data_IF_692197879090
#
_entry.id   IF_692197879090
#
_cell.length_a   1.000
_cell.length_b   1.000
_cell.length_c   1.000
_cell.angle_alpha   90.00
_cell.angle_beta   90.00
_cell.angle_gamma   90.00
#
_symmetry.space_group_name_H-M   'P 1'
#
loop_
_entity.id
_entity.type
_entity.pdbx_description
1 polymer ?
#
# COMPACT_ATOMS: atom_id res chain seq x y z
N UNK A 1 -7.26 -22.01 -3.16
CA UNK A 1 -6.42 -21.15 -3.94
C UNK A 1 -5.84 -20.81 -2.19
N UNK A 2 -4.83 -21.09 -1.84
CA UNK A 2 -4.80 -20.03 -0.63
C UNK A 2 -3.13 -19.04 -1.00
N UNK A 3 -3.31 -17.92 -0.77
CA UNK A 3 -2.30 -17.04 -0.77
C UNK A 3 -1.58 -17.19 0.35
N UNK A 4 -0.14 -16.87 0.01
CA UNK A 4 0.30 -16.48 1.46
C UNK A 4 1.22 -15.08 0.97
N UNK A 5 1.12 -13.88 2.02
CA UNK A 5 1.56 -12.27 1.43
C UNK A 5 1.63 -12.13 2.71
N UNK A 6 3.59 -11.59 2.08
CA UNK A 6 4.26 -11.21 3.04
C UNK A 6 5.20 -9.80 1.90
N UNK A 7 4.77 -8.65 2.48
CA UNK A 7 5.50 -7.97 1.46
C UNK A 7 6.33 -6.57 2.36
N UNK A 8 7.62 -6.86 2.29
CA UNK A 8 8.84 -6.09 2.83
C UNK A 8 9.19 -4.76 2.70
N UNK A 9 8.94 -3.57 2.73
CA UNK A 9 9.74 -2.20 2.28
C UNK A 9 11.05 -1.84 3.42
N UNK A 10 11.69 -1.75 2.90
CA UNK A 10 13.36 -1.43 3.41
C UNK A 10 13.46 0.36 2.61
N UNK A 11 13.13 0.83 3.18
CA UNK A 11 13.76 2.20 2.82
C UNK A 11 15.06 3.08 3.66
N UNK A 12 15.64 4.35 3.05
CA UNK A 12 16.73 5.15 3.76
C UNK A 12 16.16 6.27 3.63
N UNK A 13 15.98 6.80 4.89
CA UNK A 13 15.80 8.43 5.04
C UNK A 13 17.61 8.98 4.96
N UNK A 14 17.54 10.23 3.93
CA UNK A 14 18.53 11.52 3.76
C UNK A 14 18.04 12.72 4.25
N UNK A 15 18.46 12.93 5.13
CA UNK A 15 18.60 14.12 6.27
C UNK A 15 20.14 15.28 5.95
N UNK A 16 19.10 16.53 5.36
CA UNK A 16 19.55 17.83 5.14
C UNK A 16 19.38 18.91 5.81
N UNK A 17 20.08 19.59 6.96
CA UNK A 17 19.52 20.70 7.79
C UNK A 17 18.66 20.31 8.29
N UNK A 18 17.42 21.60 7.72
CA UNK A 18 16.03 20.96 7.84
C UNK A 18 15.03 20.55 7.12
N UNK A 19 15.91 19.40 6.32
CA UNK A 19 15.32 19.24 4.78
C UNK A 19 14.87 17.05 5.04
N UNK A 20 14.25 16.58 4.96
CA UNK A 20 14.49 15.14 4.49
C UNK A 20 13.59 14.81 3.01
N UNK A 21 14.60 13.79 2.69
CA UNK A 21 14.21 12.95 1.29
C UNK A 21 14.01 11.29 1.64
N UNK A 22 13.46 10.39 0.99
CA UNK A 22 13.18 8.96 1.11
C UNK A 22 13.92 8.27 0.41
N UNK A 23 14.62 7.21 0.34
CA UNK A 23 15.48 6.84 -0.74
C UNK A 23 14.36 4.99 -0.63
N UNK A 24 13.82 4.76 -1.75
CA UNK A 24 13.42 3.10 -1.63
C UNK A 24 14.84 2.21 -1.99
N UNK A 25 15.28 1.39 -1.31
CA UNK A 25 16.36 0.66 -1.54
C UNK A 25 15.87 -0.57 -1.59
N UNK A 26 15.24 -1.56 -1.54
CA UNK A 26 14.45 -2.84 -1.75
C UNK A 26 13.16 -2.74 -1.22
N UNK A 27 12.45 -4.03 -2.02
CA UNK A 27 10.90 -4.69 -1.65
C UNK A 27 10.79 -6.06 -1.77
N UNK A 28 10.51 -7.05 -1.26
CA UNK A 28 10.67 -7.54 -0.75
C UNK A 28 9.10 -8.51 -0.75
N UNK A 29 8.70 -9.11 -1.86
CA UNK A 29 7.43 -9.78 -2.04
C UNK A 29 7.36 -11.45 -2.07
N UNK A 30 6.42 -12.39 -1.15
CA UNK A 30 6.84 -13.48 -1.17
C UNK A 30 5.15 -14.30 -2.04
N UNK A 31 4.47 -13.92 -2.66
CA UNK A 31 3.39 -14.26 -3.08
C UNK A 31 3.61 -15.59 -4.36
N UNK A 32 2.56 -16.26 -3.61
CA UNK A 32 2.60 -17.70 -4.49
C UNK A 32 0.74 -18.09 -4.69
N UNK A 33 0.86 -18.05 -6.19
CA UNK A 33 -0.84 -18.61 -6.93
C UNK A 33 -0.85 -19.63 -7.17
N UNK A 34 -0.06 -20.24 -7.98
CA UNK A 34 0.43 -21.79 -8.46
C UNK A 34 1.94 -22.60 -8.81
N UNK A 35 2.42 -23.98 -8.47
CA UNK A 35 3.67 -23.55 -8.86
C UNK A 35 3.65 -23.84 -10.17
N UNK A 36 5.44 -23.69 -10.68
CA UNK A 36 5.64 -24.24 -11.87
C UNK A 36 5.31 -25.28 -11.73
N UNK A 37 5.70 -26.64 -11.29
CA UNK A 37 5.23 -27.63 -11.68
C UNK A 37 3.76 -28.24 -12.13
N UNK A 38 2.95 -27.42 -11.35
CA UNK A 38 1.16 -27.81 -11.70
C UNK A 38 1.44 -27.09 -13.31
N UNK A 39 1.83 -26.31 -13.47
CA UNK A 39 1.54 -25.25 -14.47
C UNK A 39 2.43 -26.08 -15.98
N UNK A 40 3.30 -27.10 -15.62
CA UNK A 40 3.84 -27.55 -16.86
C UNK A 40 3.28 -28.95 -17.00
N UNK A 41 2.59 -29.49 -16.28
CA UNK A 41 1.81 -30.92 -16.52
C UNK A 41 0.44 -30.66 -16.60
N UNK A 42 0.03 -29.33 -17.00
CA UNK A 42 -1.90 -28.73 -17.02
C UNK A 42 -1.44 -28.23 -18.53
N UNK A 43 -0.54 -27.92 -18.86
CA UNK A 43 -0.08 -27.04 -20.40
C UNK A 43 -0.32 -27.77 -21.55
N UNK A 44 -1.70 -27.27 -22.43
CA UNK A 44 -1.37 -27.76 -23.94
C UNK A 44 -0.43 -26.93 -24.27
N UNK A 45 -0.37 -28.18 -25.31
CA UNK A 45 0.71 -28.03 -26.78
C UNK A 45 -0.02 -26.04 -27.13
N UNK A 46 1.45 -25.64 -27.84
CA UNK A 46 1.07 -24.60 -28.26
C UNK A 46 0.58 -23.23 -27.11
N UNK A 47 0.47 -23.58 -25.82
CA UNK A 47 -0.08 -22.74 -24.96
C UNK A 47 1.20 -21.59 -23.99
N UNK A 48 0.46 -20.70 -23.20
CA UNK A 48 1.50 -20.70 -22.47
C UNK A 48 1.16 -20.02 -21.43
N UNK A 49 1.29 -20.13 -20.06
CA UNK A 49 0.85 -19.42 -18.61
C UNK A 49 1.73 -18.17 -17.90
N UNK A 50 1.44 -18.02 -17.08
CA UNK A 50 2.13 -17.09 -15.83
C UNK A 50 1.89 -17.71 -15.02
N UNK A 51 2.82 -17.66 -13.96
CA UNK A 51 2.92 -18.04 -12.67
C UNK A 51 3.56 -17.44 -11.71
N UNK A 52 3.26 -17.42 -10.39
CA UNK A 52 4.14 -16.80 -9.37
C UNK A 52 4.49 -17.64 -8.74
N UNK A 53 5.76 -17.75 -8.91
CA UNK A 53 6.27 -18.52 -7.03
C UNK A 53 7.51 -18.18 -6.68
N UNK A 54 7.15 -18.15 -4.90
CA UNK A 54 8.11 -17.71 -4.35
C UNK A 54 8.56 -16.20 -4.64
N UNK A 55 7.56 -15.39 -4.75
CA UNK A 55 7.89 -13.97 -5.40
C UNK A 55 8.47 -13.90 -6.83
N UNK A 56 8.78 -14.55 -7.60
CA UNK A 56 9.12 -14.76 -9.10
C UNK A 56 8.06 -14.81 -9.72
N UNK A 57 8.14 -14.06 -11.11
CA UNK A 57 6.73 -14.16 -12.16
C UNK A 57 7.20 -14.95 -12.83
N UNK A 58 7.17 -16.07 -13.58
CA UNK A 58 7.34 -17.17 -14.62
C UNK A 58 6.26 -17.96 -15.20
N UNK A 59 7.29 -16.71 -16.50
CA UNK A 59 6.32 -17.38 -18.17
C UNK A 59 6.90 -18.81 -18.31
N UNK A 60 5.52 -19.99 -18.56
CA UNK A 60 6.03 -20.92 -18.88
C UNK A 60 4.95 -21.39 -20.19
N UNK A 61 5.98 -21.62 -21.36
CA UNK A 61 5.31 -21.91 -22.52
C UNK A 61 5.78 -23.45 -23.09
N UNK A 62 4.36 -24.09 -23.68
CA UNK A 62 4.86 -25.47 -24.45
C UNK A 62 4.46 -25.45 -26.05
N UNK A 63 5.75 -25.88 -26.64
CA UNK A 63 5.89 -25.54 -28.29
C UNK A 63 5.16 -26.93 -28.69
N UNK A 64 4.82 -26.32 -30.19
CA UNK A 64 3.93 -27.63 -30.81
C UNK A 64 5.22 -28.88 -30.53
N UNK A 65 5.89 -29.53 -30.02
CA UNK A 65 6.80 -30.68 -30.05
C UNK A 65 6.36 -31.38 -28.48
N UNK A 66 5.60 -30.02 -27.76
CA UNK A 66 5.45 -30.53 -26.16
C UNK A 66 6.54 -30.11 -25.67
N UNK A 67 7.72 -29.32 -25.82
CA UNK A 67 9.25 -29.35 -25.03
C UNK A 67 8.23 -27.63 -24.23
N UNK A 68 8.70 -27.61 -22.93
CA UNK A 68 8.42 -26.56 -22.19
C UNK A 68 9.46 -25.60 -21.93
N UNK A 69 9.58 -24.73 -22.40
CA UNK A 69 10.33 -23.80 -21.68
C UNK A 69 10.12 -22.30 -20.85
N UNK A 70 10.68 -21.94 -19.84
CA UNK A 70 10.34 -20.98 -18.80
C UNK A 70 11.31 -19.57 -19.08
N UNK A 71 10.69 -18.55 -18.70
CA UNK A 71 11.13 -17.40 -18.91
C UNK A 71 10.96 -16.24 -17.62
N UNK A 72 12.18 -16.38 -16.62
CA UNK A 72 11.72 -14.93 -15.63
C UNK A 72 11.58 -13.97 -16.15
N UNK A 73 10.29 -13.26 -15.84
CA UNK A 73 10.07 -11.54 -15.93
C UNK A 73 10.43 -10.73 -15.20
N UNK A 74 9.79 -11.25 -13.73
CA UNK A 74 11.04 -10.00 -13.14
C UNK A 74 12.19 -10.26 -12.38
N UNK A 75 13.18 -9.50 -12.86
CA UNK A 75 14.25 -9.66 -13.47
C UNK A 75 15.24 -8.54 -11.62
N UNK A 76 14.70 -8.03 -11.49
CA UNK A 76 15.37 -6.86 -10.15
C UNK A 76 14.11 -6.54 -9.58
N UNK A 77 14.29 -6.16 -7.93
CA UNK A 77 12.95 -6.04 -6.62
C UNK A 77 12.10 -4.55 -7.49
N UNK A 78 12.76 -3.62 -7.80
CA UNK A 78 11.95 -2.74 -8.53
C UNK A 78 10.38 -3.14 -9.96
N UNK A 79 10.94 -4.23 -10.38
CA UNK A 79 10.05 -4.72 -11.13
C UNK A 79 8.84 -4.98 -10.53
N UNK A 80 8.47 -5.55 -9.32
CA UNK A 80 7.40 -5.61 -8.37
C UNK A 80 6.24 -4.44 -8.30
N UNK A 81 7.17 -2.87 -8.37
CA UNK A 81 6.57 -1.93 -8.45
C UNK A 81 5.83 -0.92 -9.50
N UNK A 82 4.48 -0.64 -9.12
CA UNK A 82 4.19 0.18 -10.09
C UNK A 82 4.27 1.91 -9.32
N UNK A 83 3.53 1.82 -8.28
CA UNK A 83 3.70 3.02 -7.97
C UNK A 83 4.08 2.84 -6.41
N UNK A 84 4.70 4.16 -5.91
CA UNK A 84 5.21 4.08 -4.55
C UNK A 84 4.97 5.79 -3.70
N UNK A 85 4.84 6.17 -2.55
CA UNK A 85 4.61 7.04 -2.48
C UNK A 85 4.93 7.60 -1.07
N UNK A 86 5.54 9.12 -0.55
CA UNK A 86 5.56 9.24 0.84
C UNK A 86 5.07 10.31 1.18
N UNK A 87 4.18 10.19 2.71
CA UNK A 87 4.24 11.18 3.95
C UNK A 87 5.27 11.51 4.45
N UNK A 88 5.40 12.86 4.54
CA UNK A 88 6.58 13.05 5.38
C UNK A 88 6.17 13.26 7.13
N UNK A 89 5.12 13.40 7.29
CA UNK A 89 4.37 13.64 8.66
C UNK A 89 3.38 12.93 8.60
N UNK A 90 3.20 11.44 9.22
CA UNK A 90 2.65 11.23 9.20
C UNK A 90 1.39 11.06 10.08
N UNK A 91 1.69 11.64 10.99
CA UNK A 91 1.02 11.84 12.43
C UNK A 91 0.52 13.51 12.57
N UNK A 92 0.42 14.16 11.17
CA UNK A 92 -0.40 15.50 11.12
C UNK A 92 -1.66 15.29 10.87
N UNK A 93 -2.61 14.17 10.15
CA UNK A 93 -3.78 13.99 10.19
C UNK A 93 -4.35 13.00 10.74
N UNK A 94 -5.14 13.27 11.84
CA UNK A 94 -6.10 11.81 12.63
C UNK A 94 -7.41 11.21 11.81
N UNK A 95 -7.53 9.90 11.76
CA UNK A 95 -8.36 9.54 10.69
C UNK A 95 -9.43 9.62 11.89
N UNK A 96 -10.74 10.58 11.69
CA UNK A 96 -12.00 10.84 12.22
C UNK A 96 -13.37 10.04 11.45
N UNK A 97 -14.03 9.42 12.12
CA UNK A 97 -15.59 9.00 11.55
C UNK A 97 -16.57 9.43 12.12
N UNK A 98 -17.26 9.65 11.40
CA UNK A 98 -18.52 9.68 11.82
C UNK A 98 -19.72 8.77 12.58
N UNK A 99 -20.23 8.75 13.89
CA UNK A 99 -20.91 7.51 14.40
C UNK A 99 -22.32 8.33 14.95
N UNK A 100 -23.23 7.63 14.84
CA UNK A 100 -24.55 8.16 14.94
C UNK A 100 -24.56 7.94 16.35
N UNK A 101 -25.12 8.53 17.15
CA UNK A 101 -25.56 8.68 18.46
C UNK A 101 -26.71 7.83 18.94
N UNK A 102 -26.76 7.50 19.71
CA UNK A 102 -27.60 6.69 19.77
C UNK A 102 -29.08 7.29 20.78
N UNK A 103 -30.34 6.60 20.25
CA UNK A 103 -31.55 7.54 20.65
C UNK A 103 -31.29 7.64 22.37
N UNK A 104 -31.61 8.46 23.07
CA UNK A 104 -32.14 9.11 24.08
C UNK A 104 -33.76 8.85 24.43
N UNK A 105 -34.20 7.61 24.32
CA UNK A 105 -35.41 7.75 24.38
C UNK A 105 -35.99 8.26 25.19
N UNK A 106 -36.77 9.64 25.48
CA UNK A 106 -37.62 10.46 26.13
C UNK A 106 -38.14 9.56 27.11
N UNK A 107 -38.47 8.99 28.58
CA UNK A 107 -39.31 8.63 29.27
C UNK A 107 -40.62 9.40 29.17
N UNK A 108 -41.13 8.71 28.76
CA UNK A 108 -42.77 9.25 28.76
C UNK A 108 -43.64 9.78 29.93
N UNK A 109 -43.80 10.68 29.67
CA UNK A 109 -45.11 11.06 30.86
C UNK A 109 -46.37 11.09 30.97
N UNK A 110 -47.02 9.95 31.41
CA UNK A 110 -48.70 10.07 31.22
C UNK A 110 -49.31 10.99 31.15
N UNK A 111 -49.76 10.91 29.97
CA UNK A 111 -51.22 12.14 29.86
C UNK A 111 -50.73 13.53 28.88
N UNK A 112 -49.60 13.71 28.34
CA UNK A 112 -48.99 14.60 27.60
C UNK A 112 -48.12 14.01 25.99
N UNK A 113 -49.57 14.61 25.23
CA UNK A 113 -48.95 14.54 23.80
C UNK A 113 -47.81 14.49 23.24
N UNK A 114 -46.95 13.65 22.71
CA UNK A 114 -45.80 13.69 21.83
C UNK A 114 -45.31 14.67 20.76
N UNK A 115 -44.71 15.59 20.85
CA UNK A 115 -44.40 16.73 19.95
C UNK A 115 -43.56 15.69 18.81
N UNK A 116 -44.14 16.06 17.31
CA UNK A 116 -43.30 15.47 16.44
C UNK A 116 -41.92 16.30 16.67
N UNK A 117 -41.09 15.48 16.88
CA UNK A 117 -39.62 15.61 17.39
C UNK A 117 -38.93 15.28 15.34
N UNK A 118 -38.60 16.40 14.71
CA UNK A 118 -37.95 16.03 13.76
C UNK A 118 -36.51 15.24 14.24
N UNK A 119 -36.51 13.90 13.55
CA UNK A 119 -35.76 13.11 14.27
C UNK A 119 -34.44 13.56 13.15
N UNK A 120 -33.41 14.36 13.74
CA UNK A 120 -32.36 14.97 12.82
C UNK A 120 -31.53 14.12 13.59
N UNK A 121 -30.43 13.03 12.49
CA UNK A 121 -29.30 12.27 13.31
C UNK A 121 -28.27 13.14 13.45
N UNK A 122 -28.36 13.20 15.38
CA UNK A 122 -26.89 13.29 15.50
C UNK A 122 -25.79 12.75 15.38
N UNK A 123 -24.62 13.00 14.98
CA UNK A 123 -23.34 12.52 14.63
C UNK A 123 -22.28 12.82 15.51
N UNK A 124 -21.57 11.50 16.38
CA UNK A 124 -20.01 12.31 17.05
C UNK A 124 -19.13 11.92 16.09
N UNK A 125 -18.20 12.85 16.20
CA UNK A 125 -16.65 12.80 15.70
C UNK A 125 -15.38 12.13 16.68
N UNK A 126 -15.17 10.69 15.95
CA UNK A 126 -14.56 9.85 16.79
C UNK A 126 -13.34 9.38 16.53
N UNK A 127 -12.44 9.73 16.86
CA UNK A 127 -11.08 9.53 16.50
C UNK A 127 -10.52 8.00 16.50
N UNK A 128 -10.40 7.31 15.06
CA UNK A 128 -10.26 5.84 14.96
C UNK A 128 -8.92 5.27 15.87
N UNK A 129 -8.35 6.05 15.90
CA UNK A 129 -6.92 5.72 16.75
C UNK A 129 -5.57 5.66 15.17
N UNK A 130 -6.04 5.90 14.06
CA UNK A 130 -4.84 5.81 12.86
C UNK A 130 -5.09 7.28 12.45
N UNK A 131 -4.28 6.91 11.48
CA UNK A 131 -3.56 8.41 10.54
C UNK A 131 -3.86 8.20 9.26
N UNK A 132 -4.40 9.56 8.58
CA UNK A 132 -4.31 9.66 7.23
C UNK A 132 -3.28 9.94 6.83
N UNK A 133 -2.93 8.83 5.89
CA UNK A 133 -1.82 9.36 4.84
C UNK A 133 -1.89 10.08 3.60
N UNK A 134 -1.61 10.98 4.17
CA UNK A 134 -0.98 12.34 2.94
C UNK A 134 0.02 12.51 2.16
N UNK A 135 -0.53 11.99 0.75
CA UNK A 135 0.16 11.62 -0.55
C UNK A 135 1.07 12.99 -1.02
N UNK A 136 2.11 13.40 -0.61
CA UNK A 136 2.86 14.48 -0.14
C UNK A 136 4.23 14.44 -1.57
N UNK A 137 4.45 13.15 -2.04
CA UNK A 137 5.41 12.66 -2.97
C UNK A 137 4.91 11.60 -3.87
N UNK A 138 5.43 10.99 -5.24
CA UNK A 138 5.07 10.24 -5.43
C UNK A 138 5.87 9.62 -6.71
N UNK A 139 6.23 8.48 -6.87
CA UNK A 139 6.62 7.79 -8.27
C UNK A 139 5.84 6.89 -9.06
N UNK A 140 5.78 6.70 -10.28
CA UNK A 140 4.93 5.71 -10.76
C UNK A 140 5.38 5.18 -12.23
N UNK A 141 5.27 4.33 -12.66
CA UNK A 141 5.35 3.63 -13.83
C UNK A 141 4.31 3.57 -14.72
N UNK A 142 3.90 4.12 -16.62
CA UNK A 142 3.70 4.04 -17.01
C UNK A 142 3.92 3.33 -18.10
N UNK A 143 2.91 3.08 -19.03
CA UNK A 143 2.97 1.92 -20.44
C UNK A 143 4.22 2.66 -21.07
N UNK A 144 4.41 3.86 -21.47
CA UNK A 144 5.25 4.37 -22.26
C UNK A 144 6.93 4.24 -21.53
N UNK A 145 7.00 4.79 -20.37
CA UNK A 145 8.09 4.67 -19.59
C UNK A 145 8.28 3.88 -17.85
N UNK A 146 8.82 2.82 -18.21
CA UNK A 146 8.91 1.94 -17.28
C UNK A 146 10.05 2.51 -16.09
N UNK A 147 10.58 3.35 -15.95
CA UNK A 147 11.27 4.05 -15.19
C UNK A 147 11.02 4.15 -13.36
N UNK A 148 11.61 4.34 -12.55
CA UNK A 148 10.31 4.71 -11.53
C UNK A 148 11.66 5.40 -10.22
N UNK A 149 11.75 6.55 -10.08
CA UNK A 149 12.38 7.76 -9.11
C UNK A 149 12.44 6.78 -7.91
N UNK A 150 14.04 6.60 -7.74
CA UNK A 150 13.76 5.92 -6.15
C UNK A 150 14.07 6.44 -4.99
N UNK A 151 13.77 7.86 -5.43
CA UNK A 151 14.44 8.98 -3.96
C UNK A 151 13.62 10.08 -4.34
N UNK A 152 12.87 10.32 -3.47
CA UNK A 152 12.06 11.31 -3.17
C UNK A 152 13.01 13.04 -3.10
N UNK A 153 12.05 13.77 -3.60
CA UNK A 153 12.99 15.31 -3.67
C UNK A 153 12.90 15.79 -2.07
N UNK A 154 13.88 16.59 -1.54
CA UNK A 154 14.28 17.01 -0.22
C UNK A 154 12.63 17.94 -0.39
N UNK A 155 12.49 17.57 1.06
CA UNK A 155 11.46 18.01 2.08
C UNK A 155 11.56 18.83 2.73
N UNK A 156 11.36 20.38 2.66
CA UNK A 156 11.51 21.24 3.89
C UNK A 156 10.62 20.86 5.01
N UNK A 157 11.05 21.15 6.25
CA UNK A 157 10.37 20.84 7.44
C UNK A 157 10.60 21.22 8.85
N UNK A 158 9.82 21.03 10.00
CA UNK A 158 10.27 22.10 11.03
C UNK A 158 11.69 20.77 11.57
N UNK A 159 12.86 21.27 12.74
CA UNK A 159 13.40 20.39 13.48
C UNK A 159 12.60 19.48 14.38
N UNK A 160 13.15 18.45 14.79
CA UNK A 160 12.18 17.77 15.55
C UNK A 160 12.10 16.15 15.16
N UNK A 161 11.68 15.16 15.62
CA UNK A 161 11.32 13.64 15.72
C UNK A 161 9.65 14.17 14.62
N UNK A 162 9.68 13.12 13.64
CA UNK A 162 8.47 12.63 13.19
C UNK A 162 8.52 11.38 12.73
N UNK A 163 7.45 10.80 12.34
CA UNK A 163 7.27 9.91 11.23
C UNK A 163 7.22 9.80 9.96
N UNK A 164 7.58 9.07 8.79
CA UNK A 164 7.66 8.88 7.69
C UNK A 164 6.65 7.88 7.29
N UNK A 165 6.03 8.00 6.67
CA UNK A 165 5.05 6.16 5.95
C UNK A 165 5.61 6.83 4.30
N UNK A 166 5.88 5.61 3.94
CA UNK A 166 5.77 4.93 3.05
C UNK A 166 5.05 3.95 2.41
N UNK A 167 4.35 4.68 1.51
CA UNK A 167 2.96 3.30 0.48
C UNK A 167 3.87 2.79 -0.74
N UNK A 168 4.03 1.55 -0.90
CA UNK A 168 4.55 0.89 -2.11
C UNK A 168 3.02 -0.11 -2.82
N UNK A 169 2.74 0.26 -3.87
CA UNK A 169 1.77 -0.70 -4.29
C UNK A 169 2.56 -1.45 -5.37
N UNK A 170 2.37 -2.44 -5.50
CA UNK A 170 2.55 -3.46 -6.43
C UNK A 170 2.18 -3.82 -7.80
N UNK A 171 2.37 -4.34 -8.84
CA UNK A 171 1.53 -4.55 -10.10
C UNK A 171 0.55 -5.43 -10.00
N UNK A 172 0.22 -6.13 -9.21
CA UNK A 172 -1.58 -6.61 -8.73
C UNK A 172 -2.12 -5.49 -7.77
N UNK A 173 -1.48 -4.69 -7.43
CA UNK A 173 -2.97 -3.37 -7.11
C UNK A 173 -2.37 -3.71 -5.45
N UNK A 174 -1.81 -4.11 -4.73
CA UNK A 174 -1.58 -4.74 -3.33
C UNK A 174 -0.92 -3.50 -2.64
N UNK A 175 -1.46 -3.03 -1.85
CA UNK A 175 -0.58 -1.60 -1.42
C UNK A 175 0.28 -2.15 0.06
N UNK A 176 1.21 -2.12 0.36
CA UNK A 176 2.23 -2.00 1.24
C UNK A 176 2.65 -0.59 2.14
N UNK A 177 2.36 -0.34 3.58
CA UNK A 177 2.86 0.48 4.13
C UNK A 177 4.02 0.14 4.74
N UNK A 178 5.27 0.86 5.26
CA UNK A 178 5.72 0.77 6.52
C UNK A 178 6.08 2.56 6.97
N UNK A 179 6.63 2.40 8.54
CA UNK A 179 6.59 3.97 8.74
C UNK A 179 8.13 3.69 9.68
N UNK A 180 8.38 5.26 9.13
CA UNK A 180 10.19 5.17 9.51
C UNK A 180 10.27 6.43 10.50
N UNK A 181 10.84 6.73 11.31
CA UNK A 181 10.92 7.51 12.33
C UNK A 181 12.75 8.46 12.02
N UNK A 182 12.01 9.77 11.74
CA UNK A 182 13.38 10.38 11.88
C UNK A 182 13.52 11.74 12.37
N UNK A 183 14.60 12.13 12.77
CA UNK A 183 15.12 13.37 13.63
C UNK A 183 15.81 14.84 12.45
N UNK A 184 15.14 15.23 12.23
CA UNK A 184 15.13 16.67 10.83
C UNK A 184 15.64 17.44 12.26
N UNK A 185 17.10 18.79 11.60
CA UNK A 185 17.59 19.56 12.25
C UNK A 185 18.36 19.71 13.41
N UNK A 186 18.48 18.54 14.19
CA UNK A 186 19.57 18.01 14.82
C UNK A 186 21.17 18.19 14.35
N UNK A 187 21.95 19.72 15.20
CA UNK A 187 23.19 19.62 14.77
C UNK A 187 23.65 18.63 15.33
#
# INVERSE_FOLDING_TARGET
>A
MVFHDVAAIEIKPHVKKNSVAVELTDFSVFYSQDSIANAEATLKDKASKIVVEKGQIVKVSKNAKGIVSRGVLTKKWTDWIDYWAVDFNFESKREIVRIPRDKMNQAQIPGMERPEQIELPEYEEVWTGDYIFENEWQSFRTKKDRSLELTSVFHECEPGRRKLAVKVVDIFGNDTMTIVEVAVGKK
#
